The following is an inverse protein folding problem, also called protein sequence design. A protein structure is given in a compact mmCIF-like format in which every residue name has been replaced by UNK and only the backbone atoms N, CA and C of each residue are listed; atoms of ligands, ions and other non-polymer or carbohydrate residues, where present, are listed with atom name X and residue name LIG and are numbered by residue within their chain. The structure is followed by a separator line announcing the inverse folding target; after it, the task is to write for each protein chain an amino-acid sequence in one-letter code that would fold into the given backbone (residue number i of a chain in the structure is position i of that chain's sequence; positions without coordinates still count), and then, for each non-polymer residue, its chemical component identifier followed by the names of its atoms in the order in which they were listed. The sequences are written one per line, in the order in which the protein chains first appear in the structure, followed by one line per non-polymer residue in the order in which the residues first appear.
data_IF_689238756770
#
_entry.id   IF_689238756770
#
_cell.length_a   1.000
_cell.length_b   1.000
_cell.length_c   1.000
_cell.angle_alpha   90.00
_cell.angle_beta   90.00
_cell.angle_gamma   90.00
#
_symmetry.space_group_name_H-M   'P 1'
#
loop_
_entity.id
_entity.type
_entity.pdbx_description
1 polymer ?
#
# COMPACT_ATOMS: atom_id res chain seq x y z
N UNK A 1 -24.39 24.37 -10.14
CA UNK A 1 -24.02 23.47 -8.63
C UNK A 1 -22.74 22.36 -9.05
N UNK A 2 -21.76 22.24 -8.15
CA UNK A 2 -21.23 20.90 -8.53
C UNK A 2 -22.34 19.54 -8.51
N UNK A 3 -22.23 18.52 -9.25
CA UNK A 3 -22.26 17.34 -9.76
C UNK A 3 -22.30 16.21 -8.02
N UNK A 4 -23.24 15.30 -8.49
CA UNK A 4 -22.97 14.35 -7.32
C UNK A 4 -21.70 13.51 -7.17
N UNK A 5 -20.66 13.34 -8.24
CA UNK A 5 -19.58 12.90 -9.12
C UNK A 5 -18.40 13.68 -8.26
N UNK A 6 -18.43 14.85 -9.03
CA UNK A 6 -18.02 15.89 -8.18
C UNK A 6 -17.50 16.03 -6.22
N UNK A 7 -18.79 16.12 -6.22
CA UNK A 7 -19.21 15.82 -4.59
C UNK A 7 -18.28 15.16 -3.70
N UNK A 8 -18.90 13.68 -4.84
CA UNK A 8 -18.04 12.25 -3.92
C UNK A 8 -16.37 12.81 -4.64
N UNK A 9 -15.57 13.05 -4.86
CA UNK A 9 -14.11 13.31 -5.77
C UNK A 9 -13.66 14.13 -4.48
N UNK A 10 -14.51 15.19 -4.53
CA UNK A 10 -13.92 16.60 -3.07
C UNK A 10 -13.86 15.37 -1.62
N UNK A 11 -15.08 14.88 -1.54
CA UNK A 11 -15.14 14.05 -0.50
C UNK A 11 -14.03 13.30 -0.37
N UNK A 12 -13.50 12.44 -0.91
CA UNK A 12 -12.42 11.42 -1.32
C UNK A 12 -11.03 11.88 -0.81
N UNK A 13 -11.25 13.07 -2.21
CA UNK A 13 -9.82 14.36 -1.80
C UNK A 13 -9.43 15.01 -0.37
N UNK A 14 -10.68 14.66 0.29
CA UNK A 14 -10.58 15.36 1.85
C UNK A 14 -10.75 14.37 2.48
N UNK A 15 -10.99 12.97 2.64
CA UNK A 15 -10.38 11.55 3.52
C UNK A 15 -9.16 11.62 4.42
N UNK A 16 -8.96 10.84 5.12
CA UNK A 16 -7.92 10.63 5.80
C UNK A 16 -6.91 9.65 4.97
N UNK A 17 -7.43 9.13 3.93
CA UNK A 17 -6.66 8.43 3.00
C UNK A 17 -5.56 9.45 2.49
N UNK A 18 -4.14 8.59 2.56
CA UNK A 18 -3.09 9.33 2.28
C UNK A 18 -2.55 10.36 2.89
N UNK A 19 -3.38 10.95 3.84
CA UNK A 19 -3.58 12.49 4.33
C UNK A 19 -2.70 12.39 5.88
N UNK A 20 -2.70 11.48 6.36
CA UNK A 20 -2.19 11.70 7.84
C UNK A 20 -2.68 12.59 8.70
N UNK A 21 -3.85 12.86 8.66
CA UNK A 21 -4.06 14.50 9.23
C UNK A 21 -3.72 14.12 10.48
N UNK A 22 -4.47 12.94 11.09
CA UNK A 22 -4.46 12.82 12.85
C UNK A 22 -3.00 12.66 13.25
N UNK A 23 -2.09 11.87 12.61
CA UNK A 23 -0.90 11.75 12.57
C UNK A 23 0.06 13.29 12.31
N UNK A 24 0.07 14.31 12.02
CA UNK A 24 0.04 15.59 11.66
C UNK A 24 -0.54 16.87 12.19
N UNK A 25 -1.51 16.22 13.56
CA UNK A 25 -1.89 17.19 14.52
C UNK A 25 -1.05 17.32 15.38
N UNK A 26 -1.23 18.74 16.30
CA UNK A 26 -0.89 19.10 17.26
C UNK A 26 -1.40 17.79 18.65
N UNK A 27 -1.00 17.85 19.78
CA UNK A 27 -1.40 16.83 20.67
C UNK A 27 -0.89 17.21 22.26
N UNK A 28 -1.64 16.65 23.04
CA UNK A 28 -1.18 17.06 24.53
C UNK A 28 -0.95 15.60 24.87
N UNK A 29 -0.45 15.21 26.01
CA UNK A 29 0.07 14.37 26.97
C UNK A 29 -0.27 15.01 28.28
N UNK A 30 -1.12 14.53 29.23
CA UNK A 30 -1.40 14.74 30.81
C UNK A 30 -1.79 16.63 30.52
N UNK A 31 -1.67 17.40 29.67
CA UNK A 31 -2.48 18.79 29.19
C UNK A 31 -0.80 19.47 28.91
N UNK A 32 0.27 18.71 28.82
CA UNK A 32 1.42 19.00 28.24
C UNK A 32 1.63 19.08 26.40
N UNK A 33 1.57 20.26 25.85
CA UNK A 33 1.89 20.06 24.71
C UNK A 33 2.96 19.70 24.19
N UNK A 34 2.76 19.00 23.04
CA UNK A 34 3.93 18.63 21.96
C UNK A 34 4.65 19.01 21.20
N UNK A 35 6.11 19.52 21.54
CA UNK A 35 6.66 20.34 20.31
C UNK A 35 6.35 19.43 19.08
N UNK A 36 6.76 17.89 18.06
CA UNK A 36 6.75 17.42 17.34
C UNK A 36 5.28 16.93 16.70
N UNK A 37 4.59 16.91 15.61
CA UNK A 37 3.36 15.58 15.95
C UNK A 37 4.18 14.34 15.62
N UNK A 38 3.32 13.35 16.12
CA UNK A 38 3.85 12.04 15.70
C UNK A 38 4.39 11.74 14.52
N UNK A 39 4.04 12.23 13.13
CA UNK A 39 4.26 11.69 12.13
C UNK A 39 5.93 12.94 11.96
N UNK A 40 6.33 13.70 12.89
CA UNK A 40 7.01 14.29 12.61
C UNK A 40 8.20 13.80 13.69
N UNK A 41 7.96 12.67 14.91
CA UNK A 41 8.66 11.97 15.48
C UNK A 41 9.30 10.73 14.72
N UNK A 42 8.02 10.71 13.21
CA UNK A 42 9.11 9.25 12.63
C UNK A 42 9.29 9.97 12.06
N UNK A 43 9.78 10.74 10.91
CA UNK A 43 10.40 11.55 10.27
C UNK A 43 11.86 12.24 10.64
N UNK A 44 11.90 12.00 12.27
CA UNK A 44 13.00 12.21 13.02
C UNK A 44 14.26 10.83 12.48
N UNK A 45 13.88 9.70 12.78
CA UNK A 45 14.77 8.78 12.13
C UNK A 45 15.84 9.06 11.33
N UNK A 46 14.84 9.16 9.85
CA UNK A 46 15.76 9.73 8.52
C UNK A 46 16.74 11.18 9.27
N UNK A 47 15.87 11.93 9.63
CA UNK A 47 17.08 13.34 10.00
C UNK A 47 18.15 12.81 10.24
N UNK A 48 17.94 12.14 11.85
CA UNK A 48 18.95 12.01 12.60
C UNK A 48 19.91 10.61 11.82
N UNK A 49 19.65 10.37 11.01
CA UNK A 49 20.35 8.61 10.07
C UNK A 49 20.22 8.94 8.78
N UNK A 50 20.80 9.85 8.18
CA UNK A 50 20.63 10.19 7.11
C UNK A 50 20.98 9.16 6.08
N UNK A 51 21.95 8.74 6.13
CA UNK A 51 23.42 7.92 5.65
C UNK A 51 22.67 6.77 5.09
N UNK A 52 22.90 7.29 3.62
CA UNK A 52 22.32 5.93 2.36
C UNK A 52 20.74 5.84 2.08
N UNK A 53 20.42 6.49 2.58
CA UNK A 53 18.95 6.87 2.00
C UNK A 53 18.66 7.84 1.28
N UNK A 54 18.53 8.01 -0.18
CA UNK A 54 18.60 8.54 -1.68
C UNK A 54 16.99 9.18 -1.08
N UNK A 55 15.56 8.68 -1.10
CA UNK A 55 14.50 9.41 -1.14
C UNK A 55 13.56 8.66 0.38
N UNK A 56 13.12 9.48 0.78
CA UNK A 56 11.98 9.25 1.71
C UNK A 56 11.24 10.17 1.96
N UNK A 57 9.60 9.34 2.27
CA UNK A 57 8.03 10.61 2.34
C UNK A 57 7.97 11.35 1.04
N UNK A 58 9.09 10.76 0.33
CA UNK A 58 8.74 11.63 -1.36
C UNK A 58 7.47 11.43 -2.53
N UNK A 59 7.73 10.24 -2.40
CA UNK A 59 7.50 9.25 -3.19
C UNK A 59 6.68 7.83 -2.92
N UNK A 60 6.14 6.99 -3.49
CA UNK A 60 5.02 5.71 -3.34
C UNK A 60 6.45 4.70 -2.26
N UNK A 61 7.39 4.88 -2.37
CA UNK A 61 8.70 4.16 -1.57
C UNK A 61 9.72 4.54 -1.09
N UNK A 62 10.00 4.52 -0.32
CA UNK A 62 11.64 4.65 0.21
C UNK A 62 12.70 4.19 -0.39
N UNK A 63 13.66 4.77 -0.91
CA UNK A 63 14.81 4.52 -2.01
C UNK A 63 16.43 4.56 -0.76
N UNK A 64 16.72 3.22 -1.04
CA UNK A 64 18.21 3.54 -0.02
C UNK A 64 19.05 3.00 -1.28
N UNK A 65 20.42 3.69 -0.97
CA UNK A 65 21.41 3.84 -1.66
C UNK A 65 21.85 1.92 -1.71
N UNK A 66 21.88 1.46 -2.87
CA UNK A 66 22.93 0.16 -3.32
C UNK A 66 24.19 0.06 -4.01
N UNK A 67 24.37 -0.70 -4.30
CA UNK A 67 25.70 -1.23 -5.21
C UNK A 67 25.76 -1.08 -6.91
N UNK A 68 27.06 -0.54 -7.30
CA UNK A 68 27.10 -1.38 -8.46
C UNK A 68 27.23 -2.95 -9.13
N UNK A 69 26.79 -3.15 -10.07
CA UNK A 69 26.82 -4.73 -10.01
C UNK A 69 25.81 -5.42 -11.48
N UNK A 70 26.02 -6.65 -11.82
CA UNK A 70 25.20 -7.07 -13.13
C UNK A 70 24.14 -7.58 -13.23
N UNK A 71 23.48 -6.53 -13.82
CA UNK A 71 21.63 -6.83 -14.06
C UNK A 71 21.56 -7.27 -15.03
N UNK A 72 20.81 -8.88 -14.89
CA UNK A 72 20.48 -9.39 -16.52
C UNK A 72 19.52 -8.40 -16.88
N UNK A 73 19.59 -8.20 -18.23
CA UNK A 73 18.59 -7.31 -19.28
C UNK A 73 18.17 -8.13 -20.26
N UNK A 74 17.03 -8.11 -20.31
CA UNK A 74 16.36 -8.04 -22.02
C UNK A 74 16.92 -7.16 -23.49
N UNK A 75 17.35 -7.03 -24.41
CA UNK A 75 18.21 -5.93 -25.39
C UNK A 75 16.79 -6.43 -26.12
N UNK A 76 17.03 -5.53 -27.80
CA UNK A 76 16.24 -5.17 -28.64
C UNK A 76 15.83 -6.37 -29.34
N UNK A 77 16.82 -7.34 -29.16
CA UNK A 77 16.99 -8.82 -30.25
C UNK A 77 16.32 -9.62 -29.39
N UNK A 78 15.87 -9.45 -28.13
CA UNK A 78 15.32 -10.30 -27.52
C UNK A 78 16.22 -11.08 -26.78
N UNK A 79 17.19 -11.05 -26.80
CA UNK A 79 18.18 -12.11 -26.05
C UNK A 79 19.12 -11.31 -24.87
N UNK A 80 19.14 -12.06 -23.69
CA UNK A 80 19.58 -11.69 -22.44
C UNK A 80 20.70 -10.81 -22.31
N UNK A 81 21.18 -10.09 -22.24
CA UNK A 81 22.21 -9.53 -21.70
C UNK A 81 22.75 -9.27 -20.24
N UNK A 82 24.52 -8.93 -19.88
CA UNK A 82 24.38 -8.50 -18.60
C UNK A 82 25.19 -7.14 -18.51
N UNK A 83 24.44 -6.09 -18.12
CA UNK A 83 24.67 -4.42 -18.00
C UNK A 83 25.12 -4.54 -16.71
N UNK A 84 26.24 -3.54 -16.83
CA UNK A 84 26.95 -3.48 -15.24
C UNK A 84 25.98 -1.77 -14.87
N UNK A 85 25.43 -2.09 -13.67
CA UNK A 85 24.86 -0.91 -13.27
C UNK A 85 24.62 -0.65 -12.03
N UNK A 86 23.98 0.76 -11.59
CA UNK A 86 24.03 1.06 -9.89
C UNK A 86 22.57 0.32 -9.48
N UNK A 87 22.40 -0.25 -9.07
CA UNK A 87 21.27 -0.49 -8.65
C UNK A 87 20.74 0.43 -7.43
N UNK A 88 19.48 0.65 -6.98
CA UNK A 88 19.43 0.73 -5.22
C UNK A 88 18.10 -0.01 -4.83
N UNK A 89 17.55 -0.05 -4.05
CA UNK A 89 17.00 -0.83 -2.83
C UNK A 89 15.67 0.09 -2.97
N UNK A 90 14.57 0.13 -3.58
CA UNK A 90 13.06 0.19 -2.87
C UNK A 90 12.97 -0.25 -1.46
N UNK A 91 11.82 0.24 -0.47
CA UNK A 91 11.19 -0.13 0.51
C UNK A 91 9.81 0.35 0.58
N UNK A 92 8.81 -0.68 0.45
CA UNK A 92 7.40 0.16 0.80
C UNK A 92 6.63 -0.97 1.54
N UNK A 93 6.19 -0.22 2.48
CA UNK A 93 5.32 -0.84 3.35
C UNK A 93 3.40 -0.31 3.46
N UNK A 94 2.28 -0.71 3.52
CA UNK A 94 1.39 -0.02 4.06
C UNK A 94 0.23 -0.85 4.54
N UNK A 95 -0.94 -0.07 4.72
CA UNK A 95 -1.69 -1.22 5.45
C UNK A 95 -3.61 -1.51 4.25
N UNK A 96 -3.76 -2.33 4.51
CA UNK A 96 -5.01 -2.52 3.63
C UNK A 96 -6.01 -3.48 4.92
N UNK A 97 -6.36 -2.68 6.06
CA UNK A 97 -7.07 -2.98 6.83
C UNK A 97 -8.48 -3.07 6.58
N UNK A 98 -9.25 -2.65 6.44
CA UNK A 98 -10.64 -2.19 6.19
C UNK A 98 -11.11 -3.48 5.37
N UNK A 99 -10.54 -3.86 3.89
CA UNK A 99 -11.01 -4.94 2.98
C UNK A 99 -10.87 -6.02 3.62
N UNK A 100 -9.53 -6.24 4.31
CA UNK A 100 -9.15 -7.60 5.30
C UNK A 100 -9.84 -8.04 6.53
N UNK A 101 -10.84 -6.78 6.84
CA UNK A 101 -11.74 -7.04 7.88
C UNK A 101 -12.76 -7.49 7.28
N UNK A 102 -13.25 -6.68 6.33
CA UNK A 102 -14.56 -7.05 5.42
C UNK A 102 -14.50 -8.91 4.58
N UNK A 103 -13.32 -8.60 4.24
CA UNK A 103 -13.07 -10.38 3.45
C UNK A 103 -11.67 -10.33 3.48
N UNK A 104 -11.02 -11.33 4.66
CA UNK A 104 -9.78 -11.72 5.05
C UNK A 104 -8.94 -12.16 3.35
N UNK A 105 -9.26 -13.13 2.24
CA UNK A 105 -8.57 -13.10 1.16
C UNK A 105 -8.18 -12.21 0.65
N UNK A 106 -9.20 -12.03 0.02
CA UNK A 106 -9.45 -11.01 -1.43
C UNK A 106 -8.74 -9.51 -0.54
N UNK A 107 -9.22 -9.01 0.64
CA UNK A 107 -8.66 -8.01 1.14
C UNK A 107 -7.21 -7.92 1.57
N UNK A 108 -6.62 -8.89 1.56
CA UNK A 108 -5.24 -9.65 2.06
C UNK A 108 -4.75 -9.47 0.46
N UNK A 109 -5.31 -9.78 -0.41
CA UNK A 109 -4.66 -9.98 -2.14
C UNK A 109 -4.37 -8.72 -2.28
N UNK A 110 -5.67 -8.13 -2.42
CA UNK A 110 -5.34 -6.63 -3.10
C UNK A 110 -4.65 -5.58 -2.37
N UNK A 111 -4.71 -5.98 -0.88
CA UNK A 111 -2.91 -5.28 0.02
C UNK A 111 -2.37 -5.67 -0.67
N UNK A 112 -1.55 -6.76 -0.82
CA UNK A 112 -0.20 -6.95 -1.61
C UNK A 112 0.08 -6.22 -3.15
N UNK A 113 -0.82 -6.56 -3.93
CA UNK A 113 -1.68 -5.42 -5.56
C UNK A 113 -0.80 -4.33 -4.87
N UNK A 114 -1.63 -3.95 -4.10
CA UNK A 114 -1.62 -2.17 -3.68
C UNK A 114 0.10 -2.10 -3.49
N UNK A 115 -0.05 -2.44 -2.68
CA UNK A 115 1.87 -1.89 -2.78
C UNK A 115 2.42 -2.78 -3.57
N UNK A 116 2.56 -3.44 -4.73
CA UNK A 116 3.29 -3.93 -5.22
C UNK A 116 3.48 -2.39 -6.60
N UNK A 117 1.66 -2.39 -6.54
CA UNK A 117 1.97 -0.69 -7.93
C UNK A 117 2.40 0.18 -7.36
N UNK A 118 2.31 0.74 -6.01
CA UNK A 118 2.96 1.88 -5.28
C UNK A 118 4.50 1.81 -5.63
N UNK A 119 5.55 0.66 -5.40
CA UNK A 119 6.20 0.33 -5.48
C UNK A 119 7.28 0.68 -7.00
N UNK A 120 6.25 -0.27 -7.83
CA UNK A 120 6.18 0.43 -9.27
C UNK A 120 6.29 1.29 -9.64
N UNK A 121 5.16 2.59 -9.41
CA UNK A 121 4.89 3.72 -9.77
C UNK A 121 6.30 4.73 -8.46
N UNK A 122 7.33 3.95 -8.40
CA UNK A 122 8.42 5.13 -7.82
C UNK A 122 9.48 5.48 -8.62
N UNK A 123 9.95 6.26 -8.37
CA UNK A 123 10.87 7.29 -9.69
C UNK A 123 10.64 7.43 -11.00
N UNK A 124 10.77 6.78 -11.86
CA UNK A 124 10.21 6.60 -13.24
C UNK A 124 10.22 4.96 -13.69
N UNK A 125 9.56 4.24 -12.59
CA UNK A 125 9.04 2.51 -12.45
C UNK A 125 10.65 2.03 -11.52
N UNK A 126 9.97 1.45 -10.35
CA UNK A 126 11.08 0.20 -9.54
C UNK A 126 10.55 -0.90 -9.81
N UNK A 127 10.83 -2.04 -9.66
CA UNK A 127 10.68 -3.30 -9.82
C UNK A 127 10.54 -4.46 -8.42
N UNK A 128 9.49 -4.87 -8.27
CA UNK A 128 9.25 -5.40 -7.25
C UNK A 128 9.60 -6.72 -7.38
N UNK A 129 10.33 -6.79 -6.44
CA UNK A 129 10.91 -8.08 -5.86
C UNK A 129 10.72 -9.02 -5.28
N UNK A 130 10.67 -8.80 -3.51
CA UNK A 130 9.91 -9.84 -2.57
C UNK A 130 9.10 -8.91 -2.53
N UNK A 131 7.90 -10.16 -1.30
CA UNK A 131 6.54 -9.28 -0.77
C UNK A 131 6.82 -9.83 0.64
N UNK A 132 6.00 -9.38 1.51
CA UNK A 132 5.73 -9.77 2.62
C UNK A 132 4.30 -9.05 3.45
N UNK A 133 3.91 -10.05 4.28
CA UNK A 133 2.76 -9.36 4.72
C UNK A 133 2.60 -9.51 6.28
N UNK A 134 2.01 -9.07 6.84
CA UNK A 134 2.05 -9.22 8.70
C UNK A 134 0.43 -9.02 9.08
N UNK A 135 0.35 -9.30 9.99
CA UNK A 135 -1.33 -9.20 10.71
C UNK A 135 -1.29 -8.93 12.27
N UNK A 136 -2.02 -8.00 12.73
CA UNK A 136 -2.43 -7.79 13.70
C UNK A 136 -4.08 -8.02 14.43
N UNK A 137 -4.45 -9.13 14.98
CA UNK A 137 -5.81 -9.18 14.91
C UNK A 137 -5.80 -9.30 16.79
N UNK A 138 -7.53 -9.06 16.89
CA UNK A 138 -7.91 -9.52 18.44
C UNK A 138 -7.57 -11.14 18.82
N UNK A 139 -8.22 -11.26 19.95
CA UNK A 139 -7.61 -12.77 20.19
C UNK A 139 -8.38 -13.89 19.11
N UNK A 140 -7.82 -14.79 18.94
CA UNK A 140 -8.35 -16.09 18.16
C UNK A 140 -9.41 -16.89 18.55
N UNK A 141 -9.37 -17.10 19.56
CA UNK A 141 -11.06 -17.86 20.04
C UNK A 141 -11.22 -19.46 19.51
N UNK A 142 -9.82 -20.37 19.60
CA UNK A 142 -10.41 -21.45 18.84
C UNK A 142 -11.00 -21.90 19.43
N UNK A 143 -12.20 -22.77 18.76
CA UNK A 143 -13.46 -23.56 19.01
C UNK A 143 -13.26 -24.42 19.92
N UNK A 144 -11.86 -25.29 19.79
CA UNK A 144 -11.66 -26.16 21.00
C UNK A 144 -10.62 -25.80 21.99
N UNK A 145 -10.41 -24.77 22.12
CA UNK A 145 -9.40 -24.40 22.89
C UNK A 145 -9.39 -22.69 23.15
N UNK A 146 -10.30 -22.40 24.07
CA UNK A 146 -10.77 -20.88 24.17
C UNK A 146 -9.50 -20.96 25.61
N UNK A 147 -9.19 -20.22 25.91
CA UNK A 147 -8.16 -19.50 26.80
C UNK A 147 -8.97 -19.35 28.12
N UNK A 148 -8.30 -18.81 29.01
CA UNK A 148 -8.93 -18.42 30.14
C UNK A 148 -9.32 -16.88 30.43
N UNK A 149 -8.30 -16.09 29.28
CA UNK A 149 -8.35 -14.65 29.67
C UNK A 149 -8.80 -14.08 28.38
N UNK A 150 -9.33 -15.08 27.37
CA UNK A 150 -10.20 -15.02 26.30
C UNK A 150 -11.54 -14.76 26.90
N UNK A 151 -12.16 -13.23 26.51
CA UNK A 151 -13.75 -13.19 27.13
C UNK A 151 -14.73 -13.31 25.84
N UNK A 152 -16.14 -13.30 25.82
CA UNK A 152 -16.96 -13.36 24.84
C UNK A 152 -16.48 -12.69 23.65
N UNK A 153 -16.61 -12.34 22.58
CA UNK A 153 -16.06 -11.87 21.35
C UNK A 153 -17.46 -10.74 21.25
N UNK A 154 -16.96 -9.60 21.59
CA UNK A 154 -18.04 -7.97 21.30
C UNK A 154 -17.24 -7.67 19.83
N UNK A 155 -17.21 -7.95 18.59
CA UNK A 155 -17.23 -7.11 17.20
C UNK A 155 -18.16 -7.16 16.65
N UNK A 156 -17.96 -6.11 15.55
CA UNK A 156 -19.39 -5.97 14.89
C UNK A 156 -19.69 -6.93 13.80
N UNK A 157 -21.03 -7.17 13.39
CA UNK A 157 -21.44 -8.39 12.83
C UNK A 157 -20.51 -8.73 11.75
N UNK A 158 -20.05 -7.52 10.69
CA UNK A 158 -19.66 -7.39 9.73
C UNK A 158 -18.48 -7.77 9.60
N UNK A 159 -17.69 -7.71 10.79
CA UNK A 159 -16.23 -7.98 10.50
C UNK A 159 -15.68 -9.83 10.27
N UNK A 160 -14.85 -10.35 9.52
CA UNK A 160 -14.41 -11.34 10.25
C UNK A 160 -14.00 -11.89 11.10
N UNK A 161 -14.08 -13.06 11.53
CA UNK A 161 -13.37 -12.77 13.33
C UNK A 161 -11.41 -13.13 12.99
N UNK A 162 -11.47 -12.96 14.39
CA UNK A 162 -9.72 -13.14 14.29
C UNK A 162 -9.10 -14.51 13.42
N UNK A 163 -9.66 -15.70 13.58
CA UNK A 163 -9.38 -16.97 13.36
C UNK A 163 -9.23 -17.00 11.95
N UNK A 164 -10.86 -16.38 11.31
CA UNK A 164 -11.03 -16.05 10.33
C UNK A 164 -9.59 -15.26 8.99
N UNK A 165 -9.45 -14.70 9.79
CA UNK A 165 -8.69 -13.46 8.98
C UNK A 165 -7.16 -13.78 8.99
N UNK A 166 -6.37 -14.82 10.05
CA UNK A 166 -5.57 -15.73 10.41
C UNK A 166 -5.38 -16.85 9.51
N UNK A 167 -6.68 -17.35 9.20
CA UNK A 167 -6.72 -18.72 7.92
C UNK A 167 -6.34 -18.24 6.54
N UNK A 168 -7.48 -17.19 6.30
CA UNK A 168 -7.43 -16.82 4.57
C UNK A 168 -6.71 -15.41 4.74
N UNK A 169 -6.63 -14.36 5.37
CA UNK A 169 -5.60 -13.46 5.09
C UNK A 169 -4.21 -13.48 4.37
N UNK A 170 -3.40 -14.64 5.12
CA UNK A 170 -2.40 -14.75 4.62
C UNK A 170 -2.05 -15.48 3.43
N UNK A 171 -3.06 -16.42 3.06
CA UNK A 171 -3.60 -17.17 1.73
C UNK A 171 -3.34 -16.08 0.51
N UNK A 172 -4.72 -15.03 0.66
CA UNK A 172 -4.65 -13.76 -0.46
C UNK A 172 -3.73 -13.53 -0.47
N UNK A 173 -2.74 -12.82 0.28
CA UNK A 173 -1.46 -11.87 0.07
C UNK A 173 -0.68 -12.99 -0.45
N UNK A 174 -0.12 -14.22 -0.40
CA UNK A 174 0.41 -15.13 -0.70
C UNK A 174 0.50 -15.36 -2.17
N UNK A 175 -0.85 -15.43 -2.65
CA UNK A 175 -1.61 -15.87 -3.46
C UNK A 175 -1.37 -14.97 -4.66
N UNK A 176 -1.82 -13.46 -4.47
CA UNK A 176 -1.48 -12.73 -5.17
C UNK A 176 -0.12 -12.22 -5.86
N UNK A 177 1.17 -12.62 -4.84
CA UNK A 177 2.20 -12.69 -4.85
C UNK A 177 2.76 -13.63 -5.54
N UNK A 178 2.29 -14.53 -5.62
CA UNK A 178 3.02 -15.66 -6.79
C UNK A 178 2.36 -15.84 -8.13
N UNK A 179 0.85 -15.53 -7.90
CA UNK A 179 0.49 -14.98 -9.50
C UNK A 179 1.17 -13.81 -10.15
N UNK A 180 1.28 -12.91 -9.56
CA UNK A 180 2.04 -11.89 -9.78
C UNK A 180 3.86 -11.95 -10.00
N UNK A 181 4.33 -13.00 -9.86
CA UNK A 181 5.68 -13.76 -10.08
C UNK A 181 6.78 -13.25 -9.29
N UNK A 182 6.17 -12.72 -7.90
CA UNK A 182 7.38 -12.46 -6.91
C UNK A 182 7.44 -13.60 -5.75
N UNK A 183 8.08 -13.62 -4.97
CA UNK A 183 8.05 -14.16 -3.89
C UNK A 183 7.91 -13.73 -2.57
N UNK A 184 6.97 -14.39 -1.92
CA UNK A 184 6.07 -13.53 -0.93
C UNK A 184 7.12 -14.60 0.71
N UNK A 185 8.52 -13.57 1.25
CA UNK A 185 9.12 -14.42 1.81
C UNK A 185 9.30 -14.42 2.89
N UNK A 186 8.77 -13.11 3.72
CA UNK A 186 8.40 -12.97 5.19
C UNK A 186 7.07 -12.31 5.23
N UNK A 187 7.10 -12.99 6.92
CA UNK A 187 5.76 -12.23 7.98
C UNK A 187 5.60 -12.50 9.20
N UNK A 188 4.44 -11.92 10.13
CA UNK A 188 3.95 -12.01 11.11
C UNK A 188 2.85 -12.13 10.96
N UNK A 189 2.50 -12.98 12.51
CA UNK A 189 1.08 -12.69 12.95
C UNK A 189 1.06 -12.64 14.75
N UNK A 190 0.20 -11.69 14.67
CA UNK A 190 0.49 -11.58 16.02
C UNK A 190 -1.27 -11.55 16.33
N UNK A 191 -1.57 -11.89 18.24
CA UNK A 191 -2.69 -11.66 18.53
C UNK A 191 -3.05 -10.83 19.76
N UNK A 192 -3.63 -9.58 20.18
CA UNK A 192 -3.69 -9.05 21.60
C UNK A 192 -5.13 -8.70 21.41
N UNK A 193 -5.82 -8.35 22.94
CA UNK A 193 -7.09 -7.87 23.26
C UNK A 193 -6.72 -7.87 24.72
N UNK A 194 -7.00 -6.58 25.48
CA UNK A 194 -6.65 -6.58 26.48
C UNK A 194 -8.35 -5.27 27.06
N UNK A 195 -8.37 -5.64 28.26
CA UNK A 195 -9.76 -5.13 28.68
C UNK A 195 -9.04 -3.86 30.50
N UNK A 196 -9.14 -2.87 30.42
CA UNK A 196 -8.76 -2.08 31.36
C UNK A 196 -10.13 -2.22 32.70
N UNK A 197 -9.44 -1.91 33.34
CA UNK A 197 -10.77 -1.46 35.08
C UNK A 197 -11.93 -0.68 34.81
N UNK A 198 -11.86 -0.10 33.89
CA UNK A 198 -12.78 1.25 33.25
C UNK A 198 -14.13 0.08 32.60
N UNK A 199 -13.88 -0.80 32.44
CA UNK A 199 -14.69 -1.70 30.91
C UNK A 199 -14.20 -1.50 29.61
N UNK A 200 -12.94 -0.75 29.37
CA UNK A 200 -12.54 0.05 27.87
C UNK A 200 -11.79 -1.30 27.85
N UNK A 201 -12.50 -2.44 26.86
CA UNK A 201 -11.24 -3.16 25.51
C UNK A 201 -10.79 -2.26 24.72
N UNK A 202 -9.54 -3.10 24.44
CA UNK A 202 -8.55 -2.81 23.35
C UNK A 202 -8.27 -4.22 22.74
N UNK A 203 -8.16 -3.79 21.05
CA UNK A 203 -8.07 -5.54 20.55
C UNK A 203 -7.85 -4.87 18.92
N UNK A 204 -7.54 -5.88 18.16
CA UNK A 204 -7.71 -5.66 16.57
C UNK A 204 -8.65 -6.15 15.90
N UNK A 205 -10.18 -5.84 16.49
CA UNK A 205 -11.73 -6.63 15.56
C UNK A 205 -11.38 -6.29 13.85
N UNK A 206 -11.03 -4.58 14.13
CA UNK A 206 -10.32 -4.18 12.65
C UNK A 206 -8.95 -4.59 12.30
N UNK A 207 -8.44 -5.28 11.66
CA UNK A 207 -7.29 -5.94 11.79
C UNK A 207 -5.90 -4.49 11.33
N UNK A 208 -5.02 -5.05 11.61
CA UNK A 208 -3.89 -4.73 10.82
C UNK A 208 -3.32 -5.12 10.43
N UNK A 209 -3.65 -5.12 8.54
CA UNK A 209 -2.98 -6.13 7.85
C UNK A 209 -1.92 -5.06 6.98
N UNK A 210 -0.63 -5.43 7.11
CA UNK A 210 0.67 -4.87 6.29
C UNK A 210 0.84 -5.86 5.33
N UNK A 211 0.90 -5.01 4.28
CA UNK A 211 1.45 -5.17 3.03
C UNK A 211 3.19 -4.85 2.52
N UNK A 212 3.87 -5.31 2.48
CA UNK A 212 5.00 -4.94 2.06
C UNK A 212 6.19 -5.54 0.86
N UNK A 213 7.51 -4.82 0.67
CA UNK A 213 8.36 -5.45 -0.39
C UNK A 213 9.39 -4.91 -0.30
N UNK A 214 10.36 -5.36 -0.88
CA UNK A 214 11.55 -4.77 -1.19
C UNK A 214 11.58 -4.92 -2.49
N UNK A 215 12.38 -3.87 -3.72
CA UNK A 215 12.60 -3.77 -4.82
C UNK A 215 13.99 -3.55 -5.34
N UNK A 216 14.11 -3.32 -6.81
CA UNK A 216 15.13 -2.89 -7.75
C UNK A 216 14.60 -1.05 -8.22
N UNK A 217 15.75 -0.52 -8.10
CA UNK A 217 15.11 0.74 -9.05
C UNK A 217 16.87 1.25 -9.74
N UNK A 218 17.15 1.36 -11.19
CA UNK A 218 17.94 1.61 -11.54
C UNK A 218 18.66 3.44 -11.14
N UNK A 219 19.93 3.56 -11.00
CA UNK A 219 19.85 4.43 -10.13
C UNK A 219 19.63 6.05 -11.01
N UNK A 220 19.55 5.98 -12.66
CA UNK A 220 19.21 6.80 -13.00
C UNK A 220 17.62 7.00 -13.27
N UNK A 221 17.12 6.27 -12.81
CA UNK A 221 15.44 6.24 -12.52
C UNK A 221 14.99 6.51 -11.05
N UNK A 222 15.75 7.22 -10.41
CA UNK A 222 15.42 7.26 -9.25
C UNK A 222 14.19 8.28 -8.22
N UNK A 223 14.51 9.11 -9.91
CA UNK A 223 12.97 10.19 -9.67
C UNK A 223 12.68 10.80 -10.66
N UNK A 224 11.32 10.98 -10.32
CA UNK A 224 10.52 11.33 -11.60
C UNK A 224 10.31 12.92 -12.34
N UNK A 225 11.25 13.09 -13.58
CA UNK A 225 11.12 14.12 -14.02
C UNK A 225 10.65 15.41 -14.25
N UNK A 226 10.82 16.71 -14.70
CA UNK A 226 9.41 17.47 -14.72
C UNK A 226 9.35 16.85 -16.49
N UNK A 227 7.49 17.27 -16.42
CA UNK A 227 7.16 17.09 -17.30
C UNK A 227 6.67 18.41 -18.30
N UNK A 228 6.58 17.98 -19.59
CA UNK A 228 6.06 19.62 -20.45
C UNK A 228 4.90 19.25 -21.21
N UNK A 229 4.63 20.17 -21.89
CA UNK A 229 3.08 20.25 -22.84
C UNK A 229 2.86 19.51 -23.67
N UNK A 230 3.97 18.62 -24.13
CA UNK A 230 4.26 17.91 -25.39
C UNK A 230 4.23 16.44 -24.88
N UNK A 231 3.97 16.34 -23.68
CA UNK A 231 4.04 14.44 -22.99
C UNK A 231 2.85 14.01 -23.36
N UNK A 232 2.55 12.50 -23.04
CA UNK A 232 1.88 11.61 -23.15
C UNK A 232 1.09 11.07 -22.24
N UNK A 233 0.00 11.21 -21.93
CA UNK A 233 -0.52 10.46 -21.16
C UNK A 233 -1.16 9.13 -21.28
N UNK A 234 -0.32 8.11 -20.66
CA UNK A 234 -0.97 6.56 -20.97
C UNK A 234 -1.38 5.80 -19.92
N UNK A 235 -2.58 5.46 -19.57
CA UNK A 235 -3.00 4.55 -18.87
C UNK A 235 -2.67 3.34 -19.05
N UNK A 236 -2.19 2.54 -17.84
CA UNK A 236 -1.66 0.95 -17.86
C UNK A 236 -2.55 0.24 -17.18
N UNK A 237 -3.66 -0.77 -16.92
CA UNK A 237 -4.25 -1.75 -17.00
C UNK A 237 -5.20 -2.24 -17.48
N UNK A 238 -6.20 -2.81 -16.39
CA UNK A 238 -7.40 -3.21 -16.93
C UNK A 238 -8.60 -2.36 -17.11
N UNK A 239 -9.84 -2.98 -17.25
CA UNK A 239 -10.86 -1.92 -17.15
C UNK A 239 -10.89 -1.44 -15.41
N UNK A 240 -11.46 -0.43 -15.68
CA UNK A 240 -11.51 0.22 -13.96
C UNK A 240 -13.17 -0.47 -13.61
N UNK A 241 -13.20 -0.77 -12.18
CA UNK A 241 -14.27 -0.84 -11.50
C UNK A 241 -14.60 0.36 -10.89
N UNK A 242 -16.02 0.22 -10.49
CA UNK A 242 -16.94 1.32 -9.87
C UNK A 242 -16.62 1.48 -8.61
N UNK A 243 -15.16 1.27 -8.02
CA UNK A 243 -14.86 1.03 -6.50
C UNK A 243 -14.52 1.75 -6.07
N UNK A 244 -13.64 2.59 -6.84
CA UNK A 244 -12.76 3.93 -6.42
C UNK A 244 -13.10 4.87 -5.81
N UNK A 245 -14.74 5.14 -6.23
CA UNK A 245 -15.33 6.79 -5.29
C UNK A 245 -15.58 6.40 -4.10
N UNK A 246 -15.53 5.35 -3.90
CA UNK A 246 -16.14 5.04 -1.89
C UNK A 246 -15.06 4.70 -1.19
N UNK A 247 -14.21 3.92 -1.83
CA UNK A 247 -12.88 2.84 -1.16
C UNK A 247 -12.53 3.78 -0.14
N UNK A 248 -11.63 4.47 -0.40
CA UNK A 248 -11.03 5.39 0.76
C UNK A 248 -11.54 5.82 1.18
N UNK A 249 -12.93 6.31 1.50
CA UNK A 249 -13.68 6.87 2.31
C UNK A 249 -13.73 5.83 3.36
N UNK A 250 -14.74 4.80 2.70
CA UNK A 250 -14.57 3.40 3.80
C UNK A 250 -13.35 2.93 4.46
N UNK A 251 -12.33 3.08 3.98
CA UNK A 251 -11.29 2.63 4.91
C UNK A 251 -10.85 3.55 6.30
N UNK A 252 -11.14 4.97 5.97
CA UNK A 252 -10.88 5.75 6.73
C UNK A 252 -12.21 6.03 7.92
N UNK A 253 -13.23 5.18 7.94
CA UNK A 253 -14.47 5.27 9.28
C UNK A 253 -13.57 4.41 9.79
N UNK A 254 -14.76 4.42 11.00
CA UNK A 254 -14.55 3.19 12.27
C UNK A 254 -15.52 2.13 11.91
N UNK A 255 -14.79 1.33 12.07
CA UNK A 255 -16.05 0.10 11.94
C UNK A 255 -17.01 -0.20 12.58
N UNK A 256 -18.19 -0.78 11.91
CA UNK A 256 -19.70 -0.57 11.64
C UNK A 256 -20.36 0.62 11.16
N UNK A 257 -19.48 1.59 11.12
CA UNK A 257 -20.33 3.19 11.00
C UNK A 257 -20.70 3.14 9.15
N UNK A 258 -20.21 2.54 8.96
CA UNK A 258 -20.28 2.73 7.13
C UNK A 258 -21.53 2.02 6.47
N UNK A 259 -22.13 2.04 5.33
CA UNK A 259 -23.09 1.25 5.26
C UNK A 259 -22.70 -0.14 4.39
N UNK A 260 -23.40 -0.79 4.61
CA UNK A 260 -23.10 -2.68 4.24
C UNK A 260 -22.84 -2.64 2.26
N UNK A 261 -23.32 -2.22 1.67
CA UNK A 261 -23.09 -1.85 0.01
C UNK A 261 -21.63 -1.59 0.09
N UNK A 262 -21.35 -0.40 0.84
CA UNK A 262 -19.83 0.31 0.78
C UNK A 262 -18.66 -0.38 1.47
N UNK A 263 -18.96 -1.30 2.31
CA UNK A 263 -18.02 -1.84 2.95
C UNK A 263 -17.69 -2.93 1.69
N UNK A 264 -18.88 -4.05 1.11
CA UNK A 264 -18.23 -4.65 0.10
C UNK A 264 -18.10 -4.28 -1.09
N UNK A 265 -17.88 -2.51 -1.69
CA UNK A 265 -17.71 -2.30 -2.77
C UNK A 265 -16.52 -1.51 -2.65
N UNK A 266 -15.91 -1.57 -0.97
CA UNK A 266 -14.51 -1.31 -0.67
C UNK A 266 -13.92 -2.31 -1.01
N UNK A 267 -14.12 -3.74 -1.28
CA UNK A 267 -13.35 -4.42 -1.28
C UNK A 267 -12.61 -4.82 -3.00
N UNK A 268 -11.44 -4.77 -3.22
CA UNK A 268 -10.90 -4.05 -4.77
C UNK A 268 -11.19 -5.88 -4.77
N UNK A 269 -11.17 -5.78 -6.74
CA UNK A 269 -10.90 -7.25 -7.49
C UNK A 269 -9.34 -7.44 -7.39
N UNK A 270 -8.70 -8.22 -6.80
CA UNK A 270 -7.50 -8.58 -7.60
C UNK A 270 -7.49 -9.23 -9.44
N UNK A 271 -6.16 -8.71 -9.48
CA UNK A 271 -5.66 -9.10 -11.00
C UNK A 271 -4.74 -9.10 -11.00
N UNK A 272 -3.43 -9.73 -10.38
CA UNK A 272 -2.01 -10.02 -10.52
C UNK A 272 -1.53 -10.18 -11.43
N UNK A 273 -2.12 -11.24 -12.45
CA UNK A 273 -1.57 -10.96 -14.08
C UNK A 273 -1.85 -9.68 -14.75
N UNK A 274 -2.96 -8.78 -14.59
CA UNK A 274 -2.56 -7.69 -15.39
C UNK A 274 -1.34 -6.45 -15.12
N UNK A 275 -1.83 -6.74 -13.42
CA UNK A 275 -0.46 -5.99 -12.49
C UNK A 275 0.94 -6.20 -13.22
N UNK A 276 1.44 -7.68 -13.03
CA UNK A 276 2.38 -7.63 -13.97
C UNK A 276 3.26 -7.74 -15.26
N UNK A 277 1.51 -8.11 -16.06
CA UNK A 277 1.75 -7.36 -17.33
C UNK A 277 2.22 -5.61 -17.70
N UNK A 278 1.25 -4.63 -16.92
CA UNK A 278 2.23 -3.69 -16.33
C UNK A 278 3.35 -3.62 -16.32
N UNK A 279 3.82 -4.42 -15.57
CA UNK A 279 5.53 -4.10 -14.72
C UNK A 279 6.40 -4.78 -15.70
N UNK A 280 5.66 -5.72 -16.42
CA UNK A 280 6.55 -5.82 -17.75
C UNK A 280 6.95 -4.87 -18.78
N UNK A 281 6.19 -3.97 -19.18
CA UNK A 281 6.02 -3.01 -20.05
C UNK A 281 6.67 -1.82 -19.32
N UNK A 282 6.55 -1.61 -18.02
CA UNK A 282 7.82 -0.44 -17.12
C UNK A 282 9.12 -1.17 -17.48
N UNK A 283 9.10 -2.18 -17.02
CA UNK A 283 10.56 -2.90 -17.19
C UNK A 283 11.40 -2.71 -18.38
N UNK A 284 10.27 -2.94 -19.55
CA UNK A 284 10.82 -2.93 -20.91
C UNK A 284 11.51 -1.82 -21.35
N UNK A 285 10.69 -0.54 -20.88
CA UNK A 285 10.72 0.81 -21.27
C UNK A 285 12.24 1.49 -20.04
N UNK A 286 12.41 1.11 -19.09
CA UNK A 286 13.30 1.13 -18.22
C UNK A 286 14.65 0.35 -19.00
N UNK A 287 14.48 -0.22 -19.82
CA UNK A 287 15.73 -1.50 -20.26
C UNK A 287 16.76 -0.28 -21.24
N UNK A 288 15.63 0.64 -21.78
CA UNK A 288 16.30 1.23 -22.67
C UNK A 288 16.92 2.90 -22.14
N UNK A 289 18.01 3.36 -22.37
CA UNK A 289 18.78 4.17 -22.37
C UNK A 289 18.61 5.46 -23.28
N UNK A 290 18.20 6.59 -23.13
CA UNK A 290 17.53 6.99 -22.19
C UNK A 290 16.11 6.11 -21.80
N UNK A 291 15.22 5.90 -20.41
CA UNK A 291 13.98 5.38 -20.47
C UNK A 291 13.22 6.10 -21.11
N UNK A 292 12.21 6.02 -21.90
CA UNK A 292 11.02 6.83 -22.70
C UNK A 292 9.88 6.99 -21.42
N UNK A 293 10.08 6.51 -20.45
CA UNK A 293 9.04 6.80 -18.86
C UNK A 293 9.95 8.21 -18.65
N UNK A 294 8.96 9.37 -18.31
CA UNK A 294 9.57 10.68 -17.78
C UNK A 294 9.05 10.85 -17.00
N UNK A 295 7.74 10.07 -16.18
CA UNK A 295 6.77 10.04 -15.20
C UNK A 295 6.20 8.92 -15.52
N UNK A 296 5.89 8.41 -13.69
CA UNK A 296 4.85 7.42 -13.81
C UNK A 296 4.40 7.83 -12.05
N UNK A 297 2.51 7.44 -12.09
CA UNK A 297 1.80 7.57 -11.19
C UNK A 297 1.28 6.46 -11.06
N UNK A 298 0.97 5.73 -9.79
CA UNK A 298 -0.28 4.63 -9.72
C UNK A 298 -1.47 5.19 -9.80
N UNK A 299 -2.77 4.16 -10.14
CA UNK A 299 -3.95 4.49 -9.83
C UNK A 299 -4.86 3.83 -8.51
N UNK A 300 -4.64 4.28 -7.84
CA UNK A 300 -4.91 3.82 -6.17
C UNK A 300 -6.54 4.20 -5.67
N UNK A 301 -6.84 3.92 -4.68
CA UNK A 301 -8.43 4.33 -4.34
C UNK A 301 -9.34 5.19 -4.82
N UNK A 302 -8.81 6.35 -5.36
CA UNK A 302 -9.33 7.63 -6.16
C UNK A 302 -9.91 7.29 -7.61
N UNK A 303 -8.88 5.97 -8.12
CA UNK A 303 -9.32 5.85 -9.87
C UNK A 303 -8.37 6.96 -10.38
N UNK A 304 -8.81 7.03 -11.66
CA UNK A 304 -8.42 8.27 -12.62
C UNK A 304 -8.76 9.78 -12.48
N UNK A 305 -9.88 9.35 -11.32
CA UNK A 305 -10.13 10.82 -10.68
C UNK A 305 -9.72 11.56 -9.81
N UNK A 306 -8.52 11.18 -9.32
CA UNK A 306 -7.67 11.34 -8.13
C UNK A 306 -6.29 11.37 -9.05
N UNK A 307 -5.63 9.97 -9.48
CA UNK A 307 -4.28 10.03 -10.39
C UNK A 307 -4.32 10.84 -11.08
N UNK A 308 -5.06 11.34 -11.86
CA UNK A 308 -4.96 12.69 -12.38
C UNK A 308 -4.36 13.89 -12.22
N UNK A 309 -5.08 14.55 -11.58
CA UNK A 309 -4.51 15.75 -10.31
C UNK A 309 -3.28 15.29 -10.07
N UNK A 310 -3.70 14.60 -9.36
CA UNK A 310 -2.19 13.93 -8.44
C UNK A 310 -0.91 14.36 -9.44
N UNK A 311 -0.92 13.70 -10.74
CA UNK A 311 0.16 13.45 -11.52
C UNK A 311 0.35 15.15 -12.29
N UNK A 312 -0.67 15.97 -12.55
CA UNK A 312 -0.55 17.36 -13.09
C UNK A 312 0.00 17.90 -11.74
N UNK A 313 -0.14 17.89 -10.76
CA UNK A 313 0.59 18.73 -9.11
C UNK A 313 2.03 18.37 -9.07
N UNK A 314 2.47 17.20 -9.44
CA UNK A 314 3.44 17.01 -9.27
C UNK A 314 4.36 16.81 -10.36
N UNK A 315 4.06 16.91 -11.61
CA UNK A 315 5.29 17.31 -12.84
C UNK A 315 5.64 18.61 -13.25
#
# INVERSE_FOLDING_TARGET
NPTDAELMMFSQANSEHCRHKIFNTDWQVDGDEKEDSLFQLIKNTSKESPKNIISAYKDNAAIVEGVNTKRLSVNDDQTYELIQEKINSTIKVETHNHPTAISPFPGASTGSGGEIRDEGATGMGAKPKVGLVGFNVSNLRLPDFIRSWEDDENKPERIASPLEIMIDAPLGGAAFNNEFGRPSILGYFRSFETSFKDSTAYGYHKPIMLAGGIGEIIDRNNFKKQISEDYLVIVLGGPSMLIGLGGGAASSMSSGQSDEDLDFASVQRDNAEMERRCQEVINTCNNKNPSIIEFIHDVGAGGLSNAIPELAKDS
#
